data_IF_341245162063
#
_entry.id   IF_341245162063
#
_cell.length_a   1.000
_cell.length_b   1.000
_cell.length_c   1.000
_cell.angle_alpha   90.00
_cell.angle_beta   90.00
_cell.angle_gamma   90.00
#
_symmetry.space_group_name_H-M   'P 1'
#
loop_
_entity.id
_entity.type
_entity.pdbx_description
1 polymer ?
#
# COMPACT_ATOMS: atom_id res chain seq x y z
N UNK A 1 -0.36 1.59 11.51
CA UNK A 1 1.02 0.33 11.58
C UNK A 1 1.62 0.05 10.24
N UNK A 2 2.22 -0.95 10.12
CA UNK A 2 2.82 -1.53 9.21
C UNK A 2 3.82 -2.67 8.97
N UNK A 3 3.93 -3.70 8.97
CA UNK A 3 4.67 -4.69 9.27
C UNK A 3 5.57 -5.47 8.14
N UNK A 4 6.60 -5.69 8.17
CA UNK A 4 7.03 -6.62 6.96
C UNK A 4 8.15 -7.45 7.55
N UNK A 5 7.86 -8.28 6.93
CA UNK A 5 8.96 -9.47 7.00
C UNK A 5 10.24 -9.10 6.04
N UNK A 6 11.24 -9.17 6.56
CA UNK A 6 12.58 -8.99 6.07
C UNK A 6 12.75 -10.44 5.84
N UNK A 7 14.15 -10.18 4.61
CA UNK A 7 14.90 -11.48 4.20
C UNK A 7 15.91 -11.76 4.89
N UNK A 8 16.09 -11.63 6.42
CA UNK A 8 17.16 -11.57 7.56
C UNK A 8 16.18 -12.02 8.67
N UNK A 9 15.09 -12.61 8.37
CA UNK A 9 14.21 -13.54 9.30
C UNK A 9 14.15 -11.99 10.82
N UNK A 10 13.98 -11.17 10.28
CA UNK A 10 13.51 -10.00 11.36
C UNK A 10 11.81 -9.31 10.79
N UNK A 11 11.07 -8.98 11.68
CA UNK A 11 10.03 -8.32 11.16
C UNK A 11 10.66 -6.72 11.54
N UNK A 12 10.17 -5.63 10.02
CA UNK A 12 10.23 -4.42 10.88
C UNK A 12 8.62 -3.79 10.55
N UNK A 13 8.67 -2.89 12.02
CA UNK A 13 7.66 -2.59 12.12
C UNK A 13 7.29 -1.15 12.49
N UNK A 14 6.59 -0.47 11.88
CA UNK A 14 6.35 1.50 11.97
C UNK A 14 5.45 1.84 11.76
N UNK A 15 5.00 2.74 12.78
CA UNK A 15 3.53 3.81 12.72
C UNK A 15 3.77 5.03 12.76
N UNK A 16 2.66 5.80 12.96
CA UNK A 16 2.40 7.04 13.02
C UNK A 16 3.37 7.75 14.37
N UNK A 17 4.07 8.84 13.29
CA UNK A 17 5.19 9.62 14.49
C UNK A 17 3.90 11.09 15.02
N UNK A 18 3.01 11.34 14.61
CA UNK A 18 1.95 12.43 14.83
C UNK A 18 1.27 12.22 16.96
N UNK A 19 1.12 10.79 16.90
CA UNK A 19 1.00 10.59 18.17
C UNK A 19 1.96 10.50 19.39
N UNK A 20 3.04 10.67 19.19
CA UNK A 20 4.65 11.20 20.12
C UNK A 20 4.77 10.28 21.23
N UNK A 21 4.01 8.95 21.50
CA UNK A 21 4.35 8.34 22.77
C UNK A 21 4.10 6.84 22.22
N UNK A 22 5.00 6.35 22.18
CA UNK A 22 4.75 4.05 22.10
C UNK A 22 5.04 3.56 23.08
N UNK A 23 5.19 2.57 23.22
CA UNK A 23 5.54 1.49 24.09
C UNK A 23 6.83 1.73 24.74
N UNK A 24 7.37 2.03 23.04
CA UNK A 24 8.64 1.27 23.25
C UNK A 24 9.73 3.09 23.57
N UNK A 25 10.13 3.02 24.30
CA UNK A 25 11.29 4.47 25.00
C UNK A 25 12.30 4.05 24.24
N UNK A 26 13.22 5.13 23.51
CA UNK A 26 14.31 5.34 23.02
C UNK A 26 15.30 4.80 24.06
N UNK A 27 16.38 4.06 23.89
CA UNK A 27 17.44 3.67 24.98
C UNK A 27 18.17 4.72 25.69
N UNK A 28 18.67 4.54 26.08
CA UNK A 28 20.06 5.57 26.97
C UNK A 28 20.62 5.68 26.04
N UNK A 29 21.08 7.14 25.74
CA UNK A 29 22.48 7.42 24.55
C UNK A 29 21.49 7.91 23.57
N UNK A 30 21.01 7.62 22.85
CA UNK A 30 20.26 7.22 21.40
C UNK A 30 19.19 8.49 21.51
N UNK A 31 19.52 9.29 20.23
CA UNK A 31 19.01 10.83 21.03
C UNK A 31 17.41 10.88 20.43
N UNK A 32 16.51 11.39 21.22
CA UNK A 32 15.53 11.87 21.08
C UNK A 32 14.88 12.81 19.57
N UNK A 33 14.25 12.60 18.80
CA UNK A 33 13.54 13.45 17.60
C UNK A 33 12.62 14.63 17.87
N UNK A 34 13.22 15.90 17.45
CA UNK A 34 12.97 17.48 17.44
C UNK A 34 11.72 17.19 16.51
N UNK A 35 10.88 17.63 17.06
CA UNK A 35 9.40 18.21 16.41
C UNK A 35 9.17 19.57 16.92
N UNK A 36 7.98 20.25 16.19
CA UNK A 36 7.56 21.60 16.74
C UNK A 36 5.87 21.15 17.37
N UNK A 37 5.42 21.88 18.38
CA UNK A 37 4.24 21.54 18.70
C UNK A 37 3.36 22.85 18.36
N UNK A 38 2.52 22.54 17.17
CA UNK A 38 1.91 23.91 16.35
C UNK A 38 1.20 24.54 17.15
N UNK A 39 0.63 23.85 18.60
CA UNK A 39 -0.01 25.10 19.56
C UNK A 39 0.74 25.66 20.16
N UNK A 40 1.79 25.42 20.61
CA UNK A 40 2.79 26.51 22.00
C UNK A 40 3.96 26.71 21.33
N UNK A 41 3.82 26.76 19.53
CA UNK A 41 5.13 27.50 18.94
C UNK A 41 6.57 26.82 19.47
N UNK A 42 6.94 25.60 20.13
CA UNK A 42 7.95 25.57 20.56
C UNK A 42 8.44 24.22 20.04
N UNK A 43 9.62 24.03 19.82
CA UNK A 43 10.38 22.96 19.83
C UNK A 43 10.38 21.70 20.81
N UNK A 44 9.55 20.24 20.67
CA UNK A 44 9.65 19.07 21.74
C UNK A 44 10.52 18.38 21.37
N UNK A 45 10.93 16.97 22.07
CA UNK A 45 11.12 16.10 22.01
C UNK A 45 10.26 15.32 22.34
N UNK A 46 10.81 13.65 20.95
CA UNK A 46 9.97 12.68 21.46
C UNK A 46 10.88 11.77 21.44
N UNK A 47 10.89 11.11 22.63
CA UNK A 47 11.57 9.91 22.81
C UNK A 47 11.31 8.42 22.71
N UNK A 48 10.29 8.30 21.97
CA UNK A 48 10.07 6.93 21.71
C UNK A 48 9.67 6.92 20.45
N UNK A 49 9.74 5.68 20.44
CA UNK A 49 10.17 4.74 19.02
C UNK A 49 8.94 4.54 18.22
N UNK A 50 8.83 4.76 17.12
CA UNK A 50 7.70 4.52 16.53
C UNK A 50 8.08 3.77 15.21
N UNK A 51 9.30 3.23 14.66
CA UNK A 51 9.73 2.04 14.36
C UNK A 51 10.36 1.55 15.76
N UNK A 52 10.32 -0.29 14.92
CA UNK A 52 11.36 -1.10 15.50
C UNK A 52 11.81 -2.30 14.31
N UNK A 53 12.43 -3.04 14.76
CA UNK A 53 13.49 -4.21 14.61
C UNK A 53 12.85 -5.31 15.49
N UNK A 54 12.12 -6.34 14.92
CA UNK A 54 11.61 -7.17 15.92
C UNK A 54 12.41 -8.75 15.66
N UNK A 55 13.56 -9.31 16.23
CA UNK A 55 13.76 -10.18 15.81
C UNK A 55 13.41 -11.98 16.44
N UNK A 56 12.90 -12.82 15.50
CA UNK A 56 11.61 -13.51 15.56
C UNK A 56 12.68 -14.71 16.63
N UNK A 57 13.62 -14.77 16.34
CA UNK A 57 14.36 -15.87 16.72
C UNK A 57 15.02 -16.20 18.20
N UNK A 58 15.13 -14.71 18.74
CA UNK A 58 15.59 -14.10 19.89
C UNK A 58 14.30 -13.25 20.59
N UNK A 59 13.68 -13.18 20.19
CA UNK A 59 12.52 -12.46 20.49
C UNK A 59 13.10 -10.83 21.10
N UNK A 60 14.09 -10.34 20.44
CA UNK A 60 14.41 -8.84 20.96
C UNK A 60 13.86 -8.46 19.86
N UNK A 61 13.91 -7.16 20.62
CA UNK A 61 13.76 -5.45 19.53
C UNK A 61 14.54 -4.17 19.73
N UNK A 62 15.01 -4.19 18.93
CA UNK A 62 15.66 -3.19 18.30
C UNK A 62 14.81 -1.58 18.02
N UNK A 63 14.90 -0.81 18.93
CA UNK A 63 14.35 0.93 18.22
C UNK A 63 15.13 1.35 17.37
N UNK A 64 14.31 2.04 16.20
CA UNK A 64 14.64 2.84 15.29
C UNK A 64 14.32 4.01 14.90
N UNK A 65 14.61 4.85 14.62
CA UNK A 65 14.25 6.27 14.36
C UNK A 65 14.08 6.64 13.49
N UNK A 66 12.46 6.89 12.95
CA UNK A 66 11.82 7.63 11.58
C UNK A 66 11.12 9.22 11.96
N UNK A 67 11.82 9.67 11.53
CA UNK A 67 12.11 11.18 11.68
C UNK A 67 10.82 11.91 11.01
N UNK A 68 10.87 11.37 9.83
CA UNK A 68 9.06 12.02 8.91
C UNK A 68 7.86 10.87 9.19
N UNK A 69 6.38 11.55 9.49
CA UNK A 69 5.26 10.42 9.55
C UNK A 69 4.79 9.39 8.41
N UNK A 70 5.32 8.28 8.81
CA UNK A 70 5.13 7.49 7.80
C UNK A 70 3.52 6.70 8.03
N UNK A 71 2.70 7.27 8.59
CA UNK A 71 1.20 7.00 8.88
C UNK A 71 0.34 7.28 7.47
N UNK A 72 -0.24 5.80 7.08
CA UNK A 72 -0.97 5.75 5.81
C UNK A 72 -0.15 5.86 4.52
N UNK A 73 1.31 5.43 5.12
CA UNK A 73 2.10 5.44 3.67
C UNK A 73 2.27 3.85 3.66
N UNK A 74 2.78 3.52 2.37
CA UNK A 74 2.97 2.41 1.45
C UNK A 74 4.42 1.98 1.33
N UNK A 75 4.53 0.56 1.37
CA UNK A 75 5.80 -0.09 1.86
C UNK A 75 5.88 -1.27 0.54
N UNK A 76 6.97 -1.87 0.55
CA UNK A 76 8.18 -3.09 -0.47
C UNK A 76 8.96 -3.33 -0.38
N UNK A 77 9.38 -4.73 -0.32
CA UNK A 77 10.54 -5.09 -0.88
C UNK A 77 11.54 -5.02 -2.29
N UNK A 78 11.84 -4.20 -2.24
CA UNK A 78 12.82 -4.40 -3.50
C UNK A 78 13.75 -5.77 -3.76
N UNK A 79 13.98 -6.08 -5.16
CA UNK A 79 14.53 -7.44 -5.20
C UNK A 79 16.14 -7.85 -4.51
N UNK A 80 17.07 -6.48 -4.10
CA UNK A 80 18.06 -6.62 -3.38
C UNK A 80 17.77 -6.69 -1.63
N UNK A 81 16.15 -6.63 -1.21
CA UNK A 81 15.48 -7.11 0.03
C UNK A 81 15.44 -5.53 0.42
N UNK A 82 16.15 -4.34 0.47
CA UNK A 82 15.59 -2.70 0.37
C UNK A 82 14.06 -2.80 0.74
N UNK A 83 13.38 -2.75 2.20
CA UNK A 83 12.56 -2.27 2.25
C UNK A 83 12.41 -0.34 1.49
N UNK A 84 11.31 -0.39 0.65
CA UNK A 84 11.13 1.03 0.32
C UNK A 84 9.87 1.56 0.45
N UNK A 85 9.69 2.60 1.31
CA UNK A 85 8.25 3.34 2.01
C UNK A 85 8.24 4.67 1.28
N UNK A 86 6.49 5.06 0.67
CA UNK A 86 6.36 6.22 0.11
C UNK A 86 5.16 6.79 0.74
N UNK A 87 5.48 8.06 0.77
CA UNK A 87 4.62 8.79 1.46
C UNK A 87 3.91 9.00 3.13
N UNK A 88 3.11 9.25 3.80
CA UNK A 88 2.65 9.11 5.49
C UNK A 88 2.02 10.13 5.05
N UNK A 89 2.28 11.04 6.93
CA UNK A 89 1.19 11.87 6.45
C UNK A 89 2.03 13.09 6.78
N UNK A 90 1.53 14.53 6.66
CA UNK A 90 1.88 15.76 6.74
C UNK A 90 3.51 16.08 5.74
N UNK A 91 4.51 15.87 6.70
CA UNK A 91 6.15 16.11 6.42
C UNK A 91 6.36 14.83 5.89
N UNK A 92 5.53 13.69 5.80
CA UNK A 92 6.12 12.22 5.05
C UNK A 92 5.49 12.05 3.44
N UNK A 93 4.27 13.07 3.68
CA UNK A 93 3.63 13.13 2.52
C UNK A 93 4.12 12.98 1.31
N UNK A 94 5.49 13.41 1.02
CA UNK A 94 6.27 13.14 0.22
C UNK A 94 7.58 13.04 0.23
N UNK A 95 7.54 12.50 1.02
CA UNK A 95 9.04 11.11 1.60
C UNK A 95 9.04 9.87 1.19
N UNK A 96 10.10 9.51 0.30
CA UNK A 96 10.74 8.19 -0.18
C UNK A 96 11.62 8.02 1.36
N UNK A 97 11.51 6.81 1.86
CA UNK A 97 12.41 5.88 3.00
C UNK A 97 12.78 4.80 2.35
N UNK A 98 13.92 4.20 3.36
CA UNK A 98 14.80 3.52 2.87
C UNK A 98 15.13 2.40 4.21
N UNK A 99 15.53 1.21 4.05
CA UNK A 99 15.80 0.47 5.63
C UNK A 99 16.53 -0.83 4.69
N UNK A 100 17.02 -1.22 4.99
CA UNK A 100 17.97 -2.24 4.93
C UNK A 100 18.93 -2.06 3.93
N UNK A 101 18.95 -3.38 2.82
CA UNK A 101 19.69 -3.30 1.56
C UNK A 101 21.08 -3.87 1.41
N UNK A 102 22.11 -3.10 2.38
CA UNK A 102 23.23 -2.85 2.32
C UNK A 102 24.19 -3.80 3.28
N UNK A 103 25.07 -4.40 2.78
CA UNK A 103 25.78 -5.46 3.18
C UNK A 103 26.07 -5.43 4.60
N UNK A 104 26.57 -4.14 5.11
CA UNK A 104 26.99 -4.05 6.63
C UNK A 104 25.54 -3.42 7.74
N UNK A 105 24.63 -3.32 7.09
CA UNK A 105 23.30 -2.88 7.30
C UNK A 105 22.54 -3.72 8.85
N UNK A 106 23.97 -3.96 9.68
CA UNK A 106 23.30 -4.31 11.07
C UNK A 106 22.36 -4.08 12.28
N UNK A 107 23.49 -3.00 12.56
CA UNK A 107 23.21 -1.47 13.19
C UNK A 107 22.34 -0.79 12.76
N UNK A 108 21.57 -0.54 11.69
CA UNK A 108 21.29 1.01 10.43
C UNK A 108 20.61 1.06 10.75
N UNK A 109 19.93 2.55 10.54
CA UNK A 109 18.54 3.34 10.71
C UNK A 109 18.19 3.45 9.93
N UNK A 110 16.72 4.04 9.44
CA UNK A 110 16.24 4.66 8.76
C UNK A 110 16.75 5.72 7.56
N UNK A 111 16.55 5.56 6.28
CA UNK A 111 17.18 6.55 5.15
C UNK A 111 16.03 7.40 4.81
N UNK A 112 15.82 8.42 5.27
CA UNK A 112 14.76 9.25 4.81
C UNK A 112 15.04 10.32 3.83
N UNK A 113 14.44 10.77 2.96
CA UNK A 113 14.47 11.79 2.10
C UNK A 113 13.29 11.88 1.72
N UNK A 114 12.72 13.44 2.47
CA UNK A 114 11.55 14.42 2.47
C UNK A 114 11.79 15.11 0.97
N UNK A 115 10.26 15.49 0.64
CA UNK A 115 10.23 16.37 -0.63
C UNK A 115 11.00 15.68 -2.40
N UNK A 116 10.52 14.06 -2.15
CA UNK A 116 11.43 13.50 -2.98
C UNK A 116 10.27 12.59 -3.84
N UNK A 117 9.25 12.24 -3.81
CA UNK A 117 7.76 12.36 -4.41
C UNK A 117 7.13 13.52 -4.89
N UNK A 118 6.56 13.48 -6.01
CA UNK A 118 6.18 14.99 -6.68
C UNK A 118 4.49 15.37 -5.81
N UNK A 119 4.03 14.35 -5.55
CA UNK A 119 2.63 14.39 -4.68
C UNK A 119 2.58 14.01 -3.63
N UNK A 120 1.60 14.16 -2.52
CA UNK A 120 1.41 13.55 -1.77
C UNK A 120 0.58 12.15 -1.63
N UNK A 121 1.34 11.22 -1.15
CA UNK A 121 1.19 9.68 -1.23
C UNK A 121 0.39 8.90 -0.28
N UNK A 122 0.06 9.99 0.67
CA UNK A 122 -1.14 9.71 2.33
C UNK A 122 -2.03 8.84 1.69
N UNK A 123 -2.31 7.60 1.99
CA UNK A 123 -3.21 6.18 1.00
C UNK A 123 -2.87 6.04 0.07
N UNK A 124 -1.76 6.38 -0.51
CA UNK A 124 -1.70 5.59 -1.73
C UNK A 124 -1.42 3.64 -1.79
N UNK A 125 -1.53 3.55 -2.91
CA UNK A 125 -0.46 1.86 -3.13
C UNK A 125 0.80 1.56 -3.69
N UNK A 126 1.90 1.22 -3.65
CA UNK A 126 2.65 1.21 -4.42
C UNK A 126 2.73 -0.35 -4.60
N UNK A 127 3.09 -0.81 -5.64
CA UNK A 127 3.23 -2.39 -6.37
C UNK A 127 4.88 -2.03 -7.27
N UNK A 128 5.63 -3.33 -7.00
CA UNK A 128 6.37 -3.97 -7.85
C UNK A 128 6.29 -3.86 -9.03
N UNK A 129 7.24 -3.56 -9.95
CA UNK A 129 7.01 -3.88 -11.43
C UNK A 129 8.26 -5.28 -12.24
N UNK A 130 7.15 -5.79 -13.31
CA UNK A 130 8.88 -6.73 -13.83
C UNK A 130 9.85 -6.31 -13.88
N UNK A 131 10.53 -5.11 -13.63
CA UNK A 131 11.72 -4.63 -13.98
C UNK A 131 12.65 -4.62 -12.13
N UNK A 132 11.60 -4.68 -11.36
CA UNK A 132 12.16 -4.27 -9.97
C UNK A 132 11.50 -2.94 -9.25
N UNK A 133 11.53 -2.22 -10.41
CA UNK A 133 11.13 -0.93 -9.72
C UNK A 133 9.66 -0.37 -8.73
N UNK A 134 9.41 0.19 -8.69
CA UNK A 134 8.27 0.54 -7.66
C UNK A 134 7.41 1.91 -7.72
N UNK A 135 5.68 1.10 -8.58
CA UNK A 135 4.63 2.39 -9.23
C UNK A 135 4.24 2.86 -7.45
N UNK A 136 3.68 3.82 -7.66
CA UNK A 136 2.99 4.93 -6.47
C UNK A 136 2.05 5.27 -6.85
N UNK A 137 0.77 4.62 -6.62
CA UNK A 137 -0.62 4.85 -7.12
C UNK A 137 -1.23 5.75 -6.12
N UNK A 138 -1.89 6.77 -6.37
CA UNK A 138 -3.08 7.90 -6.11
C UNK A 138 -2.45 8.66 -4.91
N UNK A 139 -3.40 8.40 -3.51
CA UNK A 139 -3.22 9.58 -2.51
C UNK A 139 -4.66 10.32 -2.27
N UNK A 140 -4.44 10.71 -0.99
CA UNK A 140 -5.96 11.04 -1.02
C UNK A 140 -5.40 12.81 -1.73
N UNK A 141 -6.49 13.22 -2.70
CA UNK A 141 -6.27 13.94 -3.21
C UNK A 141 -5.41 14.20 -4.27
N UNK A 142 -4.79 12.93 -4.93
CA UNK A 142 -3.65 12.76 -5.89
C UNK A 142 -3.90 12.04 -6.51
N UNK A 143 -5.00 12.26 -8.26
CA UNK A 143 -4.99 11.52 -8.81
C UNK A 143 -4.11 11.15 -9.91
N UNK A 144 -2.98 10.48 -9.43
CA UNK A 144 -2.14 10.41 -10.39
C UNK A 144 -1.12 9.30 -10.13
N UNK A 145 0.23 8.98 -10.72
CA UNK A 145 0.67 8.24 -10.12
C UNK A 145 2.32 8.25 -10.90
N UNK A 146 3.04 7.49 -9.91
CA UNK A 146 4.90 8.17 -10.45
C UNK A 146 5.38 6.86 -9.82
N UNK A 147 6.81 6.81 -10.61
CA UNK A 147 7.78 5.84 -10.21
C UNK A 147 8.30 6.38 -8.69
N UNK A 148 8.85 5.34 -7.79
CA UNK A 148 9.16 5.52 -6.86
C UNK A 148 10.83 6.07 -7.11
N UNK A 149 11.65 7.03 -6.47
CA UNK A 149 12.69 7.45 -7.12
C UNK A 149 14.06 6.61 -6.78
N UNK A 150 15.11 6.98 -6.99
CA UNK A 150 16.51 6.00 -7.00
C UNK A 150 16.75 7.17 -5.28
N UNK A 151 17.39 6.02 -4.77
CA UNK A 151 17.42 6.95 -3.64
C UNK A 151 18.27 8.16 -3.39
N UNK A 152 17.73 9.61 -2.58
CA UNK A 152 18.49 10.48 -2.79
C UNK A 152 17.67 11.24 -3.95
N UNK A 153 17.26 11.14 -5.01
CA UNK A 153 16.85 11.95 -5.85
C UNK A 153 15.52 12.06 -5.74
N UNK A 154 14.82 12.72 -6.36
CA UNK A 154 13.44 13.22 -6.73
C UNK A 154 12.85 11.71 -7.56
N UNK A 155 11.13 11.60 -7.98
CA UNK A 155 10.75 10.87 -8.78
C UNK A 155 10.61 12.06 -9.76
N UNK A 156 9.97 11.19 -11.27
CA UNK A 156 10.05 11.97 -12.19
C UNK A 156 8.52 12.33 -12.16
N UNK A 157 8.07 13.67 -12.98
CA UNK A 157 6.61 14.19 -13.05
C UNK A 157 5.47 13.15 -12.97
N UNK A 158 4.61 13.41 -12.27
CA UNK A 158 3.54 12.46 -11.58
C UNK A 158 2.77 12.11 -13.10
N UNK A 159 2.04 11.18 -13.07
CA UNK A 159 1.24 10.70 -14.50
C UNK A 159 -0.05 10.87 -14.26
N UNK A 160 -1.12 12.39 -14.62
CA UNK A 160 -2.16 11.89 -14.37
C UNK A 160 -3.02 10.67 -14.70
N UNK A 161 -4.37 10.28 -13.94
CA UNK A 161 -4.48 8.91 -14.03
C UNK A 161 -5.90 9.09 -14.05
N UNK A 162 -7.05 9.70 -14.82
CA UNK A 162 -8.39 10.00 -14.36
C UNK A 162 -9.26 8.94 -14.11
N UNK A 163 -8.57 7.57 -14.02
CA UNK A 163 -9.45 6.35 -13.50
C UNK A 163 -9.69 7.20 -11.58
N UNK A 164 -8.65 7.33 -11.22
CA UNK A 164 -8.35 7.65 -9.89
C UNK A 164 -9.37 8.56 -9.73
N UNK A 165 -9.75 9.75 -10.75
CA UNK A 165 -10.79 10.74 -9.94
C UNK A 165 -12.27 10.50 -10.81
N UNK A 166 -12.29 9.43 -11.49
CA UNK A 166 -13.79 8.53 -12.06
C UNK A 166 -13.93 7.81 -10.87
N UNK A 167 -13.31 7.58 -10.21
CA UNK A 167 -13.61 6.25 -9.16
C UNK A 167 -13.93 6.51 -7.46
N UNK A 168 -13.62 8.43 -7.87
CA UNK A 168 -13.43 8.94 -6.64
C UNK A 168 -15.13 9.27 -6.09
N UNK A 169 -15.56 9.58 -4.78
CA UNK A 169 -17.14 9.70 -4.62
C UNK A 169 -16.76 10.81 -3.52
N UNK A 170 -17.41 10.83 -2.83
CA UNK A 170 -17.37 12.49 -1.68
C UNK A 170 -17.05 11.43 -0.27
N UNK A 171 -17.30 10.73 -0.38
CA UNK A 171 -15.80 9.90 0.60
C UNK A 171 -15.12 9.37 0.77
N UNK A 172 -14.42 9.80 -0.60
CA UNK A 172 -12.78 8.85 -1.22
C UNK A 172 -12.80 7.62 -0.77
N UNK A 173 -13.68 6.88 -1.61
CA UNK A 173 -14.21 5.22 -1.75
C UNK A 173 -12.60 4.64 -2.58
N UNK A 174 -11.39 5.15 -3.33
CA UNK A 174 -11.17 4.96 -4.01
C UNK A 174 -9.51 4.80 -3.49
N UNK A 175 -9.22 5.53 -2.50
CA UNK A 175 -7.83 5.42 -1.71
C UNK A 175 -7.47 3.49 -1.54
N UNK A 176 -6.06 3.57 -1.63
CA UNK A 176 -5.47 2.51 -1.23
C UNK A 176 -5.97 1.52 -2.64
N UNK A 177 -5.93 1.81 -3.82
CA UNK A 177 -6.51 0.86 -4.89
C UNK A 177 -5.69 -0.19 -4.95
N UNK A 178 -5.83 -1.62 -5.59
CA UNK A 178 -5.50 -2.81 -5.23
C UNK A 178 -5.32 -2.98 -6.22
N UNK A 179 -3.42 -3.04 -6.09
CA UNK A 179 -2.70 -3.11 -7.20
C UNK A 179 -1.69 -4.66 -7.59
N UNK A 180 -2.42 -5.12 -8.96
CA UNK A 180 -1.55 -6.74 -9.02
C UNK A 180 -1.03 -6.58 -10.18
N UNK A 181 0.08 -7.05 -10.19
CA UNK A 181 0.85 -7.09 -11.17
C UNK A 181 1.16 -8.19 -12.32
N UNK A 182 0.04 -8.23 -13.32
CA UNK A 182 -0.05 -9.43 -14.49
C UNK A 182 1.14 -10.09 -15.13
N UNK A 183 1.06 -11.21 -15.47
CA UNK A 183 1.96 -11.95 -16.16
C UNK A 183 2.91 -11.16 -17.55
N UNK A 184 1.98 -10.81 -18.07
CA UNK A 184 2.41 -10.00 -19.27
C UNK A 184 3.02 -8.00 -18.67
N UNK A 185 3.00 -8.24 -17.58
CA UNK A 185 4.16 -7.00 -17.07
C UNK A 185 3.16 -5.72 -16.99
N UNK A 186 1.73 -5.80 -17.39
CA UNK A 186 0.10 -5.18 -17.32
C UNK A 186 0.19 -5.16 -15.72
N UNK A 187 -0.66 -4.11 -15.30
CA UNK A 187 -1.01 -3.76 -13.93
C UNK A 187 -2.95 -3.85 -13.78
N UNK A 188 -3.00 -4.83 -12.88
CA UNK A 188 -4.94 -4.59 -13.03
C UNK A 188 -4.71 -3.24 -11.35
N UNK A 189 -5.46 -2.53 -11.64
CA UNK A 189 -5.92 -1.38 -10.99
C UNK A 189 -7.04 -2.00 -10.64
N UNK A 190 -7.67 -1.85 -9.45
CA UNK A 190 -9.09 -1.81 -8.93
C UNK A 190 -9.39 -0.51 -7.55
N UNK A 191 -10.72 -0.01 -8.36
CA UNK A 191 -10.61 1.31 -7.27
C UNK A 191 -11.82 1.30 -6.97
N UNK A 192 -12.44 1.57 -6.00
CA UNK A 192 -13.99 2.18 -5.87
C UNK A 192 -14.59 0.60 -5.73
N UNK A 193 -15.46 0.43 -7.10
CA UNK A 193 -16.11 -0.80 -7.53
C UNK A 193 -15.47 -1.15 -8.92
N UNK A 194 -14.59 -0.46 -9.58
CA UNK A 194 -14.14 -0.20 -11.25
C UNK A 194 -12.65 -0.98 -11.31
N UNK A 195 -12.28 -1.72 -12.23
CA UNK A 195 -10.90 -1.92 -12.24
C UNK A 195 -10.08 -1.44 -13.96
N UNK A 196 -9.28 -1.77 -14.20
CA UNK A 196 -8.69 -1.55 -15.30
C UNK A 196 -7.18 -1.90 -15.70
N UNK A 197 -6.87 -2.05 -16.86
CA UNK A 197 -5.19 -3.05 -16.81
C UNK A 197 -4.28 -1.85 -17.18
N UNK A 198 -3.63 -1.32 -16.85
CA UNK A 198 -2.95 -0.45 -17.15
C UNK A 198 -1.52 -0.80 -17.67
N UNK A 199 -1.01 -0.25 -18.92
CA UNK A 199 0.16 -0.89 -19.28
C UNK A 199 1.61 0.38 -18.43
N UNK A 200 2.42 0.59 -17.51
CA UNK A 200 3.25 0.93 -17.16
C UNK A 200 4.53 1.52 -17.91
N UNK A 201 4.44 0.77 -18.70
CA UNK A 201 5.49 1.47 -19.46
C UNK A 201 5.57 2.22 -20.63
N UNK A 202 4.37 2.15 -21.22
CA UNK A 202 3.80 3.07 -22.32
C UNK A 202 2.64 4.11 -21.35
N UNK A 203 2.68 4.37 -20.26
CA UNK A 203 1.24 4.72 -19.59
C UNK A 203 0.03 4.64 -20.41
N UNK A 204 -0.48 3.68 -20.95
CA UNK A 204 -1.82 3.23 -21.77
C UNK A 204 -2.45 2.16 -20.95
N UNK A 205 -3.78 2.92 -20.37
CA UNK A 205 -5.27 1.90 -20.54
C UNK A 205 -4.95 0.80 -21.53
N UNK A 206 -4.76 -0.36 -21.45
CA UNK A 206 -4.91 -1.43 -22.00
C UNK A 206 -6.57 -1.92 -22.32
N UNK A 207 -7.04 -2.08 -20.99
CA UNK A 207 -8.26 -2.54 -21.05
C UNK A 207 -9.33 -2.19 -20.02
N UNK A 208 -10.54 -2.36 -19.86
CA UNK A 208 -11.04 -1.60 -18.60
C UNK A 208 -11.73 -3.73 -18.64
N UNK A 209 -12.65 -3.23 -17.32
CA UNK A 209 -12.91 -4.36 -16.64
C UNK A 209 -14.60 -4.14 -16.31
N UNK A 210 -15.43 -5.29 -16.14
CA UNK A 210 -16.89 -4.69 -16.12
C UNK A 210 -16.69 -4.17 -14.59
N UNK A 211 -17.75 -3.14 -13.89
CA UNK A 211 -18.27 -3.07 -12.92
C UNK A 211 -18.32 -4.54 -11.82
N UNK A 212 -17.89 -4.22 -10.37
CA UNK A 212 -18.18 -5.10 -9.64
C UNK A 212 -19.28 -4.74 -8.68
N UNK A 213 -20.65 -5.61 -8.77
CA UNK A 213 -21.43 -4.93 -8.14
C UNK A 213 -21.50 -5.03 -6.35
N UNK A 214 -22.74 -4.42 -5.65
CA UNK A 214 -22.48 -4.59 -4.23
C UNK A 214 -21.55 -2.94 -3.19
N UNK A 215 -21.16 -2.64 -4.00
CA UNK A 215 -20.58 -1.42 -2.86
C UNK A 215 -19.27 -1.23 -2.94
N UNK A 216 -18.54 -0.50 -2.82
CA UNK A 216 -17.11 0.47 -2.54
C UNK A 216 -16.27 -1.28 -1.78
N UNK A 217 -15.23 -1.07 -2.23
CA UNK A 217 -14.11 -2.04 -2.06
C UNK A 217 -12.89 -1.39 -1.45
N UNK A 218 -12.35 -0.14 -1.94
CA UNK A 218 -11.45 0.54 -1.14
C UNK A 218 -11.83 1.82 0.29
N UNK A 219 -10.92 1.81 0.53
CA UNK A 219 -10.80 2.47 1.56
C UNK A 219 -11.53 3.48 1.43
N UNK A 220 -12.70 3.93 2.13
CA UNK A 220 -13.26 3.97 3.98
C UNK A 220 -13.78 2.52 3.59
N UNK A 221 -14.48 2.13 2.83
CA UNK A 221 -15.15 0.75 3.00
C UNK A 221 -14.30 -0.65 3.01
N UNK A 222 -12.68 -0.67 2.84
CA UNK A 222 -11.72 -1.36 2.67
C UNK A 222 -12.25 -2.96 3.26
N UNK A 223 -12.61 -3.52 1.53
CA UNK A 223 -12.32 -4.79 1.23
C UNK A 223 -11.10 -5.35 1.08
N UNK A 224 -11.04 -6.48 0.58
CA UNK A 224 -9.64 -7.34 0.57
C UNK A 224 -9.34 -7.85 -0.92
N UNK A 225 -8.20 -7.98 -1.18
CA UNK A 225 -8.07 -8.79 -2.76
C UNK A 225 -6.80 -9.18 -3.08
N UNK A 226 -6.58 -10.20 -3.63
CA UNK A 226 -5.50 -11.08 -4.25
C UNK A 226 -5.45 -11.25 -5.30
N UNK A 227 -4.34 -11.65 -5.97
CA UNK A 227 -3.93 -12.51 -7.06
C UNK A 227 -3.93 -14.18 -6.64
N UNK A 228 -4.52 -14.59 -7.33
CA UNK A 228 -4.40 -16.07 -6.88
C UNK A 228 -3.20 -17.16 -7.56
N UNK A 229 -2.77 -18.03 -6.96
CA UNK A 229 -1.79 -18.80 -7.46
C UNK A 229 -1.31 -18.72 -9.32
N UNK A 230 -0.40 -18.38 -9.64
CA UNK A 230 -0.36 -18.44 -10.42
C UNK A 230 0.66 -19.66 -11.29
N UNK A 231 0.05 -20.02 -12.24
CA UNK A 231 0.86 -21.75 -12.56
C UNK A 231 1.50 -21.26 -13.92
N UNK A 232 2.70 -20.82 -13.93
CA UNK A 232 4.03 -20.68 -14.76
C UNK A 232 4.18 -22.15 -15.18
N UNK A 233 3.74 -22.31 -16.62
CA UNK A 233 4.07 -23.53 -18.12
C UNK A 233 5.48 -23.25 -18.20
N UNK A 234 6.93 -24.06 -17.92
CA UNK A 234 8.02 -23.41 -18.94
C UNK A 234 7.77 -22.98 -20.61
N UNK A 235 6.67 -24.38 -20.75
CA UNK A 235 6.66 -24.40 -22.59
C UNK A 235 5.99 -23.15 -23.04
N UNK A 236 5.20 -22.30 -21.84
CA UNK A 236 4.17 -21.39 -22.62
C UNK A 236 5.45 -20.23 -23.22
N UNK A 237 5.24 -19.61 -24.45
CA UNK A 237 5.99 -18.67 -24.95
C UNK A 237 5.37 -17.21 -25.01
N UNK A 238 4.33 -17.62 -24.46
CA UNK A 238 3.83 -16.11 -24.18
C UNK A 238 3.56 -15.78 -22.56
N UNK A 239 3.96 -14.82 -21.91
CA UNK A 239 3.40 -14.27 -21.14
C UNK A 239 1.94 -13.79 -20.93
N UNK A 240 1.15 -13.40 -21.52
CA UNK A 240 -0.28 -13.10 -22.22
C UNK A 240 -1.12 -14.34 -22.21
N UNK A 241 -1.14 -15.41 -22.22
CA UNK A 241 -1.34 -16.42 -22.32
C UNK A 241 -2.02 -17.14 -20.74
N UNK A 242 -0.89 -16.93 -20.13
CA UNK A 242 -0.89 -17.27 -18.85
C UNK A 242 -2.00 -16.43 -17.96
N UNK A 243 -2.48 -17.90 -17.43
CA UNK A 243 -4.02 -17.39 -16.37
C UNK A 243 -3.47 -16.83 -15.49
N UNK A 244 -4.28 -15.37 -14.93
CA UNK A 244 -3.99 -14.34 -13.97
C UNK A 244 -5.54 -14.44 -13.70
N UNK A 245 -6.08 -14.59 -12.07
CA UNK A 245 -6.84 -14.68 -11.66
C UNK A 245 -6.82 -13.56 -10.70
N UNK A 246 -7.88 -12.82 -10.22
CA UNK A 246 -7.98 -11.54 -9.04
C UNK A 246 -9.23 -12.11 -8.16
N UNK A 247 -8.92 -12.07 -7.08
CA UNK A 247 -9.75 -11.89 -5.96
C UNK A 247 -10.12 -10.58 -4.92
N UNK A 248 -11.45 -10.19 -5.25
CA UNK A 248 -12.20 -9.06 -4.69
C UNK A 248 -13.30 -9.28 -3.68
N UNK A 249 -13.15 -9.09 -2.31
CA UNK A 249 -14.26 -9.52 -1.15
C UNK A 249 -13.89 -8.74 -0.05
N UNK A 250 -15.34 -8.64 0.00
CA UNK A 250 -16.01 -7.79 1.44
C UNK A 250 -15.99 -6.24 1.12
N UNK A 251 -15.85 -5.17 2.10
CA UNK A 251 -15.83 -3.90 1.88
C UNK A 251 -17.62 -3.27 2.32
N UNK A 252 -17.96 -2.18 2.22
CA UNK A 252 -19.40 -1.73 2.17
C UNK A 252 -20.17 -1.25 1.09
N UNK A 253 -21.22 -0.61 1.56
CA UNK A 253 -21.63 0.05 0.61
C UNK A 253 -20.88 1.59 0.68
N UNK A 254 -21.40 2.12 -0.20
CA UNK A 254 -20.83 3.77 -0.52
C UNK A 254 -20.72 4.72 0.51
N UNK A 255 -21.76 5.01 0.96
CA UNK A 255 -22.04 5.70 2.25
C UNK A 255 -21.98 5.11 3.81
N UNK A 256 -21.97 4.24 3.64
CA UNK A 256 -20.82 3.47 4.89
C UNK A 256 -20.40 4.41 6.06
N UNK A 257 -19.48 5.32 5.30
CA UNK A 257 -18.63 5.73 6.20
C UNK A 257 -18.63 7.20 7.17
N UNK A 258 -19.83 7.79 5.81
CA UNK A 258 -20.51 8.82 6.38
C UNK A 258 -21.49 9.03 7.47
N UNK A 259 -22.29 7.90 7.23
CA UNK A 259 -23.40 7.12 8.13
C UNK A 259 -22.73 6.59 9.41
N UNK A 260 -21.50 6.24 9.60
CA UNK A 260 -20.72 5.82 10.64
C UNK A 260 -20.04 6.94 11.09
N UNK A 261 -19.63 8.03 10.93
CA UNK A 261 -19.24 9.29 10.95
C UNK A 261 -20.69 10.32 11.49
N UNK A 262 -21.53 10.57 10.95
CA UNK A 262 -22.41 11.40 11.16
C UNK A 262 -23.28 11.13 11.99
N UNK A 263 -24.07 9.78 11.77
CA UNK A 263 -25.51 9.24 12.42
C UNK A 263 -24.71 8.19 13.38
N UNK A 264 -23.59 7.97 13.22
CA UNK A 264 -23.31 6.66 14.26
C UNK A 264 -24.19 5.13 13.62
N UNK A 265 -24.56 5.42 12.62
CA UNK A 265 -25.37 4.10 11.77
C UNK A 265 -24.10 3.18 10.65
N UNK A 266 -24.07 1.62 11.60
CA UNK A 266 -23.28 0.68 11.05
C UNK A 266 -23.79 0.15 10.24
N UNK A 267 -23.05 0.20 8.97
CA UNK A 267 -23.98 -0.69 7.97
C UNK A 267 -23.16 -2.09 8.26
N UNK A 268 -24.31 -3.29 7.36
CA UNK A 268 -23.20 -4.80 7.64
C UNK A 268 -22.56 -4.79 6.21
N UNK A 269 -21.36 -4.92 6.24
CA UNK A 269 -20.06 -5.44 5.68
C UNK A 269 -20.90 -6.08 4.67
N UNK A 270 -19.65 -5.83 3.24
CA UNK A 270 -20.59 -7.00 2.24
C UNK A 270 -20.27 -8.66 2.26
N UNK A 271 -20.79 -9.18 1.89
CA UNK A 271 -20.56 -10.87 2.28
C UNK A 271 -19.56 -11.55 0.89
N UNK A 272 -20.07 -10.39 -0.29
CA UNK A 272 -19.48 -11.37 -1.60
C UNK A 272 -18.39 -11.69 -1.36
N UNK A 273 -17.66 -12.37 -2.72
CA UNK A 273 -16.08 -12.73 -2.95
C UNK A 273 -15.86 -12.91 -4.26
N UNK A 274 -15.79 -12.33 -5.04
CA UNK A 274 -15.64 -12.10 -6.59
C UNK A 274 -14.62 -12.20 -7.27
N UNK A 275 -14.43 -12.92 -8.42
CA UNK A 275 -13.00 -13.65 -8.86
C UNK A 275 -13.19 -13.28 -10.10
N UNK A 276 -12.34 -12.66 -10.89
CA UNK A 276 -12.27 -12.49 -12.65
C UNK A 276 -10.45 -12.88 -13.24
N UNK A 277 -10.67 -13.62 -14.01
CA UNK A 277 -9.58 -13.80 -14.44
C UNK A 277 -9.51 -12.62 -15.92
N UNK A 278 -8.14 -12.27 -15.26
CA UNK A 278 -7.91 -10.71 -16.08
C UNK A 278 -7.45 -11.26 -17.25
N UNK A 279 -6.57 -12.00 -17.75
CA UNK A 279 -6.02 -12.57 -19.08
C UNK A 279 -7.28 -13.51 -19.67
N UNK A 280 -8.55 -13.62 -19.60
CA UNK A 280 -9.83 -14.36 -20.77
C UNK A 280 -9.84 -13.03 -21.62
N UNK A 281 -9.95 -13.41 -22.64
CA UNK A 281 -10.29 -12.54 -23.76
C UNK A 281 -12.08 -12.23 -23.54
N UNK A 282 -12.85 -12.02 -22.60
CA UNK A 282 -14.13 -12.03 -22.08
C UNK A 282 -14.43 -12.33 -20.36
N UNK A 283 -13.85 -11.33 -19.47
CA UNK A 283 -13.96 -11.43 -17.99
C UNK A 283 -15.27 -10.97 -17.77
N UNK A 284 -15.24 -11.47 -16.71
CA UNK A 284 -16.46 -11.47 -16.02
C UNK A 284 -16.23 -12.12 -14.70
N UNK A 285 -16.82 -11.00 -13.62
CA UNK A 285 -17.36 -11.42 -12.29
C UNK A 285 -17.93 -12.91 -12.25
N UNK A 286 -17.20 -13.63 -11.42
CA UNK A 286 -17.75 -14.76 -10.63
C UNK A 286 -18.33 -14.61 -9.35
N UNK A 287 -19.04 -14.87 -8.27
CA UNK A 287 -19.27 -14.23 -7.11
C UNK A 287 -19.62 -15.25 -6.12
N UNK A 288 -19.60 -15.53 -5.17
CA UNK A 288 -19.32 -16.25 -4.34
C UNK A 288 -19.55 -16.01 -2.61
N UNK A 289 -20.47 -16.12 -1.92
CA UNK A 289 -20.65 -15.90 -0.58
C UNK A 289 -19.87 -16.07 0.31
N UNK A 290 -18.77 -14.94 0.99
CA UNK A 290 -17.87 -15.66 2.43
C UNK A 290 -19.35 -16.07 3.56
N UNK A 291 -18.55 -16.60 4.63
CA UNK A 291 -19.68 -16.99 5.53
C UNK A 291 -19.73 -15.96 6.51
N UNK A 292 -19.07 -14.68 6.80
CA UNK A 292 -19.69 -13.49 7.03
C UNK A 292 -19.29 -12.42 6.37
N UNK A 293 -19.94 -11.17 6.55
CA UNK A 293 -19.62 -10.12 5.77
C UNK A 293 -17.89 -9.64 6.34
N UNK A 294 -17.33 -9.29 5.77
CA UNK A 294 -15.64 -8.42 6.20
C UNK A 294 -15.35 -6.74 5.60
N UNK A 295 -14.76 -6.12 6.34
CA UNK A 295 -13.86 -4.90 5.65
C UNK A 295 -13.17 -4.57 7.15
N UNK A 296 -12.00 -4.11 6.42
CA UNK A 296 -10.56 -4.01 7.07
C UNK A 296 -9.76 -5.64 7.43
N UNK A 297 -9.83 -6.17 5.70
CA UNK A 297 -9.38 -7.28 6.21
C UNK A 297 -8.06 -7.80 5.88
N UNK A 298 -7.34 -9.05 5.72
CA UNK A 298 -6.28 -9.01 5.47
C UNK A 298 -5.83 -10.44 4.15
N UNK A 299 -5.87 -11.02 3.39
CA UNK A 299 -6.13 -12.05 2.29
C UNK A 299 -4.48 -12.32 2.19
N UNK A 300 -3.97 -13.81 2.60
CA UNK A 300 -2.96 -14.63 2.17
C UNK A 300 -3.16 -15.22 1.63
N UNK A 301 -2.26 -15.85 0.56
CA UNK A 301 -2.19 -16.72 -0.38
C UNK A 301 -1.33 -17.49 0.29
N UNK A 302 -1.99 -19.00 0.76
CA UNK A 302 -1.15 -20.60 1.28
C UNK A 302 0.07 -20.82 0.09
N UNK A 303 1.13 -21.84 0.80
CA UNK A 303 2.24 -22.37 0.22
C UNK A 303 0.99 -23.81 -0.71
N UNK A 304 -0.14 -23.86 -0.07
CA UNK A 304 -1.22 -24.95 -0.52
C UNK A 304 -1.74 -24.48 -1.48
N UNK A 305 -1.40 -23.10 -1.87
CA UNK A 305 -2.85 -22.73 -2.89
C UNK A 305 -4.29 -22.66 -2.47
#
# INVERSE_FOLDING_TARGET
MQINLMPNNKMLVYDATVYRTSRLPYPKGMPCVQWVDDNLKQSKEDCFAHSMEYDIETNQVRALTVKTDPWCSCGGLTPDGTLVVAGGFADGGKTSRYYGGQPDCQDCDWREYPNKLQEPRWYATQAILANGEYIVIGGRRSFSYEFFPKEGQPSDKPIFFPFLYETSDIDENNLYPFVHLSSDGNLFIFANNRSLLLNPTTNKVVRTYPVLPGGSRNYPASGMSSILPIKLDGTELSSASIKVEVLVCGGNSHDSFILAETEKIFKPAIKDCSRMVITDPDPKWDSEEMPSGRTMGDSLVLPNG
#
